data_IF_904529310356
#
_entry.id   IF_904529310356
#
_cell.length_a   1.000
_cell.length_b   1.000
_cell.length_c   1.000
_cell.angle_alpha   90.00
_cell.angle_beta   90.00
_cell.angle_gamma   90.00
#
_symmetry.space_group_name_H-M   'P 1'
#
loop_
_entity.id
_entity.type
_entity.pdbx_description
1 polymer ?
#
# COMPACT_ATOMS: atom_id res chain seq x y z
N UNK A 1 10.66 -8.46 5.06
CA UNK A 1 11.56 -9.21 3.88
C UNK A 1 10.87 -10.49 4.18
N UNK A 2 11.08 -11.20 2.72
CA UNK A 2 10.22 -13.13 2.93
C UNK A 2 11.34 -13.65 3.36
N UNK A 3 11.70 -14.60 4.27
CA UNK A 3 12.40 -15.74 4.16
C UNK A 3 11.87 -16.86 4.03
N UNK A 4 12.78 -17.97 3.23
CA UNK A 4 12.15 -19.29 2.39
C UNK A 4 13.47 -20.03 3.14
N UNK A 5 13.33 -21.30 3.86
CA UNK A 5 14.11 -22.00 3.91
C UNK A 5 14.62 -22.31 2.50
N UNK A 6 15.99 -23.20 2.47
CA UNK A 6 16.80 -24.28 1.30
C UNK A 6 16.64 -25.14 2.05
N UNK A 7 16.93 -26.13 3.19
CA UNK A 7 16.52 -27.02 3.88
C UNK A 7 14.85 -27.26 4.41
N UNK A 8 14.91 -28.59 4.48
CA UNK A 8 13.63 -29.00 5.06
C UNK A 8 12.90 -28.32 6.07
N UNK A 9 13.80 -27.90 6.92
CA UNK A 9 13.39 -27.02 8.20
C UNK A 9 14.69 -25.55 8.39
N UNK A 10 14.67 -24.62 8.58
CA UNK A 10 15.61 -23.85 9.23
C UNK A 10 15.08 -23.19 10.84
N UNK A 11 15.65 -23.08 11.81
CA UNK A 11 15.44 -22.66 12.96
C UNK A 11 16.34 -21.27 12.97
N UNK A 12 15.21 -20.39 12.59
CA UNK A 12 16.07 -18.58 12.84
C UNK A 12 15.59 -18.22 14.37
N UNK A 13 16.56 -16.89 14.69
CA UNK A 13 15.95 -16.13 15.38
C UNK A 13 16.36 -14.83 15.34
N UNK A 14 15.28 -13.64 15.45
CA UNK A 14 15.32 -12.50 15.33
C UNK A 14 15.59 -11.95 16.43
N UNK A 15 15.98 -10.70 16.17
CA UNK A 15 16.82 -9.57 17.28
C UNK A 15 16.89 -8.33 16.92
N UNK A 16 16.02 -7.65 17.94
CA UNK A 16 15.34 -6.43 17.01
C UNK A 16 16.68 -5.45 18.10
N UNK A 17 16.62 -4.22 17.20
CA UNK A 17 17.37 -3.26 18.06
C UNK A 17 17.07 -2.94 19.56
N UNK A 18 15.61 -3.06 20.28
CA UNK A 18 15.71 -3.34 21.87
C UNK A 18 15.68 -4.89 22.23
N UNK A 19 16.89 -5.28 21.80
CA UNK A 19 17.01 -6.62 22.06
C UNK A 19 16.23 -7.70 22.29
N UNK A 20 14.73 -7.50 22.16
CA UNK A 20 14.04 -8.57 21.66
C UNK A 20 14.63 -10.00 20.99
N UNK A 21 14.51 -10.96 21.42
CA UNK A 21 14.63 -11.97 21.23
C UNK A 21 13.98 -13.08 20.60
N UNK A 22 13.65 -13.15 19.26
CA UNK A 22 12.54 -13.78 19.14
C UNK A 22 12.78 -15.36 18.06
N UNK A 23 12.68 -16.60 18.30
CA UNK A 23 12.84 -17.78 18.10
C UNK A 23 12.10 -18.43 17.10
N UNK A 24 12.40 -18.84 16.01
CA UNK A 24 11.35 -19.38 15.14
C UNK A 24 11.57 -20.20 14.22
N UNK A 25 11.15 -21.24 13.67
CA UNK A 25 11.40 -22.19 12.61
C UNK A 25 10.19 -22.47 11.66
N UNK A 26 10.82 -22.67 10.58
CA UNK A 26 10.12 -22.76 9.28
C UNK A 26 10.33 -23.64 8.68
N UNK A 27 9.41 -24.55 7.90
CA UNK A 27 9.68 -25.54 7.07
C UNK A 27 9.54 -25.19 5.50
N UNK A 28 9.74 -26.34 4.81
CA UNK A 28 10.18 -25.95 3.60
C UNK A 28 8.72 -25.82 2.43
N UNK A 29 7.58 -26.18 3.14
CA UNK A 29 6.20 -25.97 2.76
C UNK A 29 5.51 -24.25 3.09
N UNK A 30 6.67 -23.98 3.92
CA UNK A 30 6.33 -22.48 4.36
C UNK A 30 7.28 -21.61 4.44
N UNK A 31 6.92 -19.90 4.73
CA UNK A 31 7.62 -18.71 4.04
C UNK A 31 7.33 -18.29 5.57
N UNK A 32 8.63 -17.20 5.57
CA UNK A 32 8.37 -16.24 6.63
C UNK A 32 8.22 -14.78 6.88
N UNK A 33 7.71 -14.22 6.82
CA UNK A 33 7.52 -12.75 6.34
C UNK A 33 7.84 -11.99 7.81
N UNK A 34 8.92 -11.72 7.91
CA UNK A 34 9.72 -10.44 8.89
C UNK A 34 9.55 -8.70 8.20
N UNK A 35 8.87 -8.28 9.08
CA UNK A 35 8.73 -6.56 8.77
C UNK A 35 9.06 -6.08 10.25
N UNK A 36 9.89 -4.93 10.15
CA UNK A 36 10.52 -4.40 11.42
C UNK A 36 10.43 -2.57 10.81
N UNK A 37 10.28 -2.04 11.30
CA UNK A 37 10.36 -0.22 11.31
C UNK A 37 11.88 0.05 11.67
N UNK A 38 12.72 -0.77 12.62
CA UNK A 38 14.15 -0.06 13.07
C UNK A 38 14.88 -1.57 12.01
N UNK A 39 16.36 -1.49 12.34
CA UNK A 39 17.39 -2.54 12.14
C UNK A 39 16.74 -3.45 12.96
N UNK A 40 17.08 -4.84 12.57
CA UNK A 40 16.67 -6.20 13.25
C UNK A 40 17.81 -7.13 12.43
N UNK A 41 18.25 -8.11 13.00
CA UNK A 41 19.28 -9.30 12.60
C UNK A 41 18.43 -10.48 12.59
N UNK A 42 18.27 -10.96 11.46
CA UNK A 42 17.98 -12.61 11.63
C UNK A 42 19.50 -13.22 11.52
N UNK A 43 19.78 -14.15 12.12
CA UNK A 43 20.98 -15.49 12.21
C UNK A 43 19.80 -16.59 12.09
N UNK A 44 20.61 -18.02 11.38
CA UNK A 44 20.00 -19.37 12.06
C UNK A 44 21.04 -19.84 12.50
N UNK A 45 19.81 -20.45 13.38
CA UNK A 45 20.73 -21.37 14.70
C UNK A 45 20.89 -23.04 13.98
N UNK A 46 20.34 -23.20 12.71
CA UNK A 46 20.19 -24.60 11.97
C UNK A 46 19.84 -24.20 10.48
N UNK A 47 19.95 -25.26 9.96
CA UNK A 47 19.56 -25.24 8.05
C UNK A 47 20.30 -23.96 7.36
N UNK A 48 19.99 -24.03 6.23
CA UNK A 48 19.89 -23.03 4.87
C UNK A 48 18.96 -22.08 4.81
N UNK A 49 18.86 -20.49 4.52
CA UNK A 49 18.18 -20.19 4.22
C UNK A 49 18.38 -18.80 3.11
N UNK A 50 17.36 -17.91 2.32
CA UNK A 50 17.49 -17.34 1.48
C UNK A 50 16.32 -16.28 1.96
N UNK A 51 16.58 -14.85 1.07
CA UNK A 51 15.46 -13.81 1.85
C UNK A 51 15.26 -12.74 0.61
N UNK A 52 14.15 -12.25 0.22
CA UNK A 52 13.59 -11.26 -0.65
C UNK A 52 13.15 -10.19 0.23
N UNK A 53 14.08 -8.82 -0.12
CA UNK A 53 13.46 -7.50 0.64
C UNK A 53 12.26 -7.33 -0.16
N UNK A 54 11.96 -6.33 0.50
CA UNK A 54 10.25 -5.99 0.70
C UNK A 54 10.49 -4.53 0.93
N UNK A 55 10.08 -3.03 0.18
CA UNK A 55 10.18 -1.91 0.44
C UNK A 55 8.81 -2.10 1.28
N UNK A 56 8.94 -1.65 2.42
CA UNK A 56 7.61 -1.55 3.84
C UNK A 56 6.96 0.04 3.11
N UNK A 57 7.37 0.87 2.33
CA UNK A 57 6.42 1.91 1.72
C UNK A 57 5.47 1.07 0.77
N UNK A 58 5.97 0.21 -0.19
CA UNK A 58 4.80 -0.51 -0.78
C UNK A 58 4.00 -1.16 -0.35
N UNK A 59 4.41 -1.77 0.99
CA UNK A 59 2.98 -2.27 1.70
C UNK A 59 2.24 -1.23 2.29
N UNK A 60 2.76 -0.58 2.88
CA UNK A 60 2.33 0.74 3.56
C UNK A 60 1.10 1.17 2.43
N UNK A 61 2.13 2.11 1.28
CA UNK A 61 1.20 2.24 -0.24
C UNK A 61 0.25 1.20 -0.06
N UNK A 62 -0.16 0.06 -0.18
CA UNK A 62 -1.19 -0.67 -0.34
C UNK A 62 -2.44 -0.67 0.46
N UNK A 63 -1.97 -0.91 1.57
CA UNK A 63 -2.90 -0.48 2.75
C UNK A 63 -3.35 0.25 2.68
N UNK A 64 -2.79 1.71 2.72
CA UNK A 64 -3.44 2.68 2.65
C UNK A 64 -4.76 3.07 1.85
N UNK A 65 -4.44 2.15 0.44
CA UNK A 65 -5.23 2.11 -0.42
C UNK A 65 -6.83 1.07 -0.33
N UNK A 66 -6.23 -0.01 0.65
CA UNK A 66 -7.65 -0.58 0.79
C UNK A 66 -8.24 0.48 1.95
N UNK A 67 -7.74 0.35 3.45
CA UNK A 67 -8.22 1.05 4.28
C UNK A 67 -9.22 2.34 3.38
N UNK A 68 -8.37 3.36 2.61
CA UNK A 68 -9.84 4.20 1.93
C UNK A 68 -10.79 3.56 1.31
N UNK A 69 -11.07 2.13 0.58
CA UNK A 69 -12.57 1.82 0.03
C UNK A 69 -13.13 0.81 0.99
N UNK A 70 -12.17 0.14 2.01
CA UNK A 70 -12.71 -0.84 3.36
C UNK A 70 -12.53 0.24 4.65
N UNK A 71 -13.86 0.49 4.98
CA UNK A 71 -13.46 0.37 6.75
C UNK A 71 -12.97 -0.47 7.15
N UNK A 72 -11.79 -0.30 7.43
CA UNK A 72 -11.45 -1.22 8.37
C UNK A 72 -11.47 -0.97 10.22
N UNK A 73 -11.71 -1.48 11.06
CA UNK A 73 -11.15 -1.14 12.25
C UNK A 73 -10.24 -0.66 12.39
N UNK A 74 -9.50 0.30 13.21
CA UNK A 74 -8.17 0.56 13.73
C UNK A 74 -8.20 -1.18 14.62
N UNK A 75 -6.68 -1.76 14.73
CA UNK A 75 -6.76 -2.85 15.35
C UNK A 75 -5.70 -2.27 17.06
N UNK A 76 -6.78 -2.63 17.69
CA UNK A 76 -6.21 -2.13 18.82
C UNK A 76 -4.87 -2.85 19.69
N UNK A 77 -4.06 -3.11 18.48
CA UNK A 77 -3.22 -4.09 19.11
C UNK A 77 -1.85 -2.97 19.57
N UNK A 78 -0.85 -3.46 20.15
CA UNK A 78 0.28 -2.79 20.49
C UNK A 78 1.14 -2.63 19.18
N UNK A 79 2.04 -1.35 19.54
CA UNK A 79 2.67 -0.86 18.32
C UNK A 79 4.23 -2.04 18.73
N UNK A 80 4.52 -2.93 17.95
CA UNK A 80 5.47 -3.79 17.73
C UNK A 80 6.27 -3.29 16.66
N UNK A 81 7.67 -3.13 16.90
CA UNK A 81 8.70 -2.74 16.44
C UNK A 81 9.30 -3.56 15.34
N UNK A 82 8.56 -4.98 15.22
CA UNK A 82 8.67 -6.08 14.20
C UNK A 82 7.73 -6.97 14.27
N UNK A 83 7.26 -7.60 13.17
CA UNK A 83 5.88 -8.39 13.28
C UNK A 83 6.61 -9.50 12.60
N UNK A 84 6.72 -10.94 12.77
CA UNK A 84 6.58 -12.36 11.70
C UNK A 84 5.20 -12.87 11.75
N UNK A 85 5.89 -13.23 10.77
CA UNK A 85 4.26 -13.81 10.40
C UNK A 85 4.69 -15.02 9.57
N UNK A 86 3.98 -16.32 9.61
CA UNK A 86 4.33 -17.65 9.01
C UNK A 86 3.22 -17.17 7.25
N UNK A 87 3.83 -17.44 6.36
CA UNK A 87 3.31 -17.29 5.43
C UNK A 87 3.02 -18.08 4.28
N UNK A 88 2.51 -18.76 3.22
CA UNK A 88 2.26 -20.13 2.72
C UNK A 88 3.72 -20.19 1.43
N UNK A 89 4.65 -21.58 1.28
CA UNK A 89 5.69 -21.44 0.66
C UNK A 89 5.39 -20.94 -0.59
N UNK A 90 6.21 -20.18 -1.47
CA UNK A 90 6.21 -19.59 -2.61
C UNK A 90 5.43 -17.98 -2.60
N UNK A 91 5.29 -17.57 -1.21
CA UNK A 91 5.20 -15.99 -1.23
C UNK A 91 6.21 -15.23 -1.54
N UNK A 92 6.46 -14.59 -3.14
CA UNK A 92 7.74 -13.71 -3.14
C UNK A 92 6.70 -12.02 -2.87
N UNK A 93 8.11 -11.50 -3.49
CA UNK A 93 8.04 -9.69 -3.73
C UNK A 93 6.87 -10.09 -4.72
N UNK A 94 6.49 -10.40 -5.76
CA UNK A 94 6.06 -10.27 -7.00
C UNK A 94 4.45 -10.98 -6.40
N UNK A 95 4.09 -11.57 -5.62
CA UNK A 95 2.96 -12.07 -5.03
C UNK A 95 1.96 -11.47 -3.63
N UNK A 96 3.41 -10.62 -2.88
CA UNK A 96 3.03 -10.17 -1.81
C UNK A 96 1.99 -9.42 -1.61
N UNK A 97 1.46 -8.33 -2.98
CA UNK A 97 0.37 -7.30 -3.26
C UNK A 97 -0.70 -8.30 -2.82
N UNK A 98 -1.19 -8.96 -3.86
CA UNK A 98 -2.18 -10.33 -3.80
C UNK A 98 -2.34 -10.80 -2.42
N UNK A 99 -1.79 -11.43 -1.78
CA UNK A 99 -1.92 -12.13 -0.82
C UNK A 99 -1.85 -11.01 0.26
N UNK A 100 -2.07 -10.07 0.74
CA UNK A 100 -2.17 -8.87 1.30
C UNK A 100 -3.72 -8.42 1.28
N UNK A 101 -4.13 -8.34 0.13
CA UNK A 101 -5.44 -7.84 -0.20
C UNK A 101 -6.31 -9.01 0.21
N UNK A 102 -6.02 -10.58 -0.41
CA UNK A 102 -6.88 -11.35 -0.08
C UNK A 102 -7.12 -11.11 1.68
N UNK A 103 -6.02 -11.05 2.57
CA UNK A 103 -5.71 -11.19 4.18
C UNK A 103 -6.61 -10.39 4.81
N UNK A 104 -6.20 -8.78 3.56
CA UNK A 104 -7.02 -7.56 4.40
C UNK A 104 -8.64 -7.75 4.46
N UNK A 105 -9.24 -8.11 2.92
CA UNK A 105 -10.43 -8.58 2.75
C UNK A 105 -11.23 -9.31 3.81
N UNK A 106 -10.30 -10.41 3.92
CA UNK A 106 -10.81 -12.22 4.94
C UNK A 106 -10.86 -11.31 6.52
N UNK A 107 -9.91 -10.17 6.51
CA UNK A 107 -9.66 -9.53 8.16
C UNK A 107 -8.93 -10.68 9.19
N UNK A 108 -8.01 -11.02 8.13
CA UNK A 108 -7.09 -12.50 9.21
C UNK A 108 -6.92 -11.83 10.42
N UNK A 109 -7.12 -11.77 11.58
CA UNK A 109 -6.45 -11.34 13.01
C UNK A 109 -4.77 -12.05 13.10
N UNK A 110 -4.35 -12.33 12.02
CA UNK A 110 -2.54 -12.74 12.24
C UNK A 110 -2.45 -11.50 11.82
N UNK A 111 -2.43 -10.96 10.61
CA UNK A 111 -2.28 -9.48 10.00
C UNK A 111 -1.99 -8.24 10.64
N UNK A 112 -2.94 -8.16 12.11
CA UNK A 112 -3.04 -6.85 12.90
C UNK A 112 -1.45 -6.24 12.97
N UNK A 113 -0.66 -7.08 13.49
CA UNK A 113 0.80 -6.54 13.76
C UNK A 113 1.42 -5.83 12.74
N UNK A 114 1.22 -6.88 11.30
CA UNK A 114 1.73 -5.99 9.97
C UNK A 114 0.96 -4.85 9.87
N UNK A 115 -0.16 -4.50 9.84
CA UNK A 115 -0.78 -3.42 9.58
C UNK A 115 -0.38 -2.41 10.77
N UNK A 116 -0.03 -2.52 12.00
CA UNK A 116 -0.10 -1.47 12.41
C UNK A 116 1.23 -0.83 12.45
N UNK A 117 2.37 -2.04 12.13
CA UNK A 117 3.21 -1.76 11.92
C UNK A 117 4.04 -0.58 10.45
N UNK A 118 2.59 -1.14 9.16
CA UNK A 118 2.50 -0.40 8.11
C UNK A 118 1.81 0.84 8.52
N UNK A 119 0.74 1.22 9.30
CA UNK A 119 0.23 2.64 9.65
C UNK A 119 1.32 3.27 10.42
N UNK A 120 1.92 2.58 11.29
CA UNK A 120 3.19 3.82 11.66
C UNK A 120 4.19 4.24 10.62
N UNK A 121 4.35 3.37 9.06
CA UNK A 121 5.30 3.97 8.16
C UNK A 121 5.00 5.53 8.03
N UNK A 122 5.97 6.32 7.46
CA UNK A 122 5.30 7.89 7.21
C UNK A 122 4.60 7.62 5.57
N UNK A 123 5.00 6.74 4.55
CA UNK A 123 4.15 6.31 3.72
C UNK A 123 3.14 6.35 3.38
N UNK A 124 2.79 5.89 4.41
CA UNK A 124 1.09 5.03 4.84
C UNK A 124 0.29 6.26 5.01
N UNK A 125 0.71 7.38 6.07
CA UNK A 125 0.54 8.60 6.48
C UNK A 125 0.05 9.68 5.32
N UNK A 126 1.42 9.54 4.33
CA UNK A 126 1.41 10.66 3.12
C UNK A 126 0.00 10.31 2.01
N UNK A 127 0.26 8.59 2.23
CA UNK A 127 -0.87 8.53 1.17
C UNK A 127 -2.41 8.15 1.72
N UNK A 128 -2.60 8.21 2.59
CA UNK A 128 -3.88 8.56 3.61
C UNK A 128 -4.36 9.85 3.21
N UNK A 129 -2.95 11.13 3.28
CA UNK A 129 -3.38 12.12 3.21
C UNK A 129 -3.40 12.82 1.63
N UNK A 130 -2.78 12.02 0.89
CA UNK A 130 -3.18 12.48 -0.46
C UNK A 130 -4.23 11.80 -0.95
N UNK A 131 -4.40 10.61 -0.67
CA UNK A 131 -5.92 10.02 -0.73
C UNK A 131 -7.01 10.61 -0.62
N UNK A 132 -7.29 11.36 0.61
CA UNK A 132 -8.36 12.17 1.27
C UNK A 132 -8.16 13.76 0.33
N UNK A 133 -6.93 14.47 -0.08
CA UNK A 133 -7.31 15.35 -0.38
C UNK A 133 -7.38 14.93 -2.82
N UNK A 134 -7.39 13.89 -2.97
CA UNK A 134 -7.06 13.44 -4.43
C UNK A 134 -8.39 14.43 -5.24
N UNK A 135 -9.20 14.85 -4.76
CA UNK A 135 -10.29 15.57 -5.31
C UNK A 135 -10.33 17.02 -4.97
N UNK A 136 -9.35 17.83 -4.60
CA UNK A 136 -9.20 18.95 -4.25
C UNK A 136 -7.74 19.66 -5.72
N UNK A 137 -8.44 20.71 -5.46
CA UNK A 137 -7.65 21.61 -6.55
C UNK A 137 -6.36 22.39 -6.09
N UNK A 138 -5.91 21.64 -4.95
CA UNK A 138 -4.48 22.52 -4.28
C UNK A 138 -3.49 22.39 -4.97
N UNK A 139 -2.10 23.42 -4.57
CA UNK A 139 -1.36 23.14 -5.55
C UNK A 139 -0.44 22.20 -4.95
N UNK A 140 0.43 21.79 -5.32
CA UNK A 140 1.41 21.08 -4.30
C UNK A 140 2.58 22.21 -3.26
N UNK A 141 2.69 23.01 -3.34
CA UNK A 141 2.76 24.15 -2.05
C UNK A 141 1.70 23.93 -1.38
N UNK A 142 0.23 24.16 -1.47
CA UNK A 142 -0.72 23.71 -0.86
C UNK A 142 -0.61 22.78 0.26
N UNK A 143 -0.39 22.11 -0.64
CA UNK A 143 -0.65 19.94 0.02
C UNK A 143 0.57 19.88 0.87
N UNK A 144 1.85 20.44 0.41
CA UNK A 144 2.90 20.64 1.38
C UNK A 144 2.74 21.41 2.81
N UNK A 145 2.20 22.69 2.86
CA UNK A 145 1.61 23.20 3.69
C UNK A 145 0.82 22.75 4.80
N UNK A 146 0.10 22.16 4.25
CA UNK A 146 -0.68 21.29 4.99
C UNK A 146 -0.41 20.01 5.88
N UNK A 147 0.43 19.41 4.91
CA UNK A 147 1.27 18.46 5.49
C UNK A 147 2.27 18.41 6.66
N UNK A 148 2.41 19.75 6.57
CA UNK A 148 3.58 20.65 7.41
C UNK A 148 5.21 20.28 7.11
N UNK A 149 5.51 20.13 5.82
CA UNK A 149 6.65 20.35 5.78
C UNK A 149 7.20 21.16 4.44
N UNK A 150 8.52 21.36 4.20
CA UNK A 150 8.65 22.35 2.87
C UNK A 150 8.79 21.83 1.66
N UNK A 151 8.27 22.56 0.57
CA UNK A 151 7.83 22.05 -0.66
C UNK A 151 8.99 20.95 -1.23
N UNK A 152 9.77 21.08 -0.98
CA UNK A 152 11.23 20.31 -1.81
C UNK A 152 11.37 18.59 -1.15
N UNK A 153 11.07 18.85 0.97
CA UNK A 153 10.62 17.61 1.24
C UNK A 153 9.82 17.08 0.74
N UNK A 154 8.67 17.22 0.73
CA UNK A 154 7.63 16.64 0.51
C UNK A 154 7.14 15.86 -1.27
N UNK A 155 7.91 17.19 -1.54
CA UNK A 155 8.16 16.24 -3.16
C UNK A 155 8.95 15.17 -2.80
N UNK A 156 9.86 14.94 -2.26
CA UNK A 156 10.82 14.22 -2.08
C UNK A 156 9.96 12.85 -1.36
N UNK A 157 9.46 13.48 -0.25
CA UNK A 157 8.68 12.05 0.82
C UNK A 157 7.30 11.49 -0.67
N UNK A 158 6.73 12.20 -1.21
CA UNK A 158 5.94 11.54 -2.36
C UNK A 158 6.75 10.94 -3.46
N UNK A 159 7.85 11.72 -3.84
CA UNK A 159 8.50 10.19 -4.61
C UNK A 159 9.05 8.89 -4.27
N UNK A 160 9.02 8.63 -2.78
CA UNK A 160 9.61 7.53 -2.08
C UNK A 160 8.19 6.73 -2.43
N UNK A 161 7.10 7.34 -1.64
CA UNK A 161 6.52 6.51 -1.29
C UNK A 161 5.28 5.90 -2.34
N UNK A 162 5.53 6.93 -3.75
CA UNK A 162 4.22 6.70 -4.52
C UNK A 162 5.61 6.18 -6.06
N UNK A 163 6.61 5.93 -5.65
CA UNK A 163 7.62 5.48 -7.16
C UNK A 163 7.67 6.66 -8.26
N UNK A 164 6.76 7.25 -8.29
CA UNK A 164 6.31 8.51 -9.57
C UNK A 164 6.46 9.92 -9.45
N UNK A 165 5.73 10.92 -10.33
CA UNK A 165 5.54 12.22 -9.46
C UNK A 165 4.01 12.24 -9.09
N UNK A 166 3.62 13.12 -8.15
CA UNK A 166 2.72 13.58 -7.53
C UNK A 166 1.68 13.85 -8.60
N UNK A 167 1.51 14.87 -9.70
CA UNK A 167 0.71 15.40 -10.08
C UNK A 167 0.32 13.94 -10.79
N UNK A 168 1.19 13.50 -11.74
CA UNK A 168 0.96 12.66 -12.22
C UNK A 168 -0.19 11.07 -11.59
N UNK A 169 0.70 10.94 -10.36
CA UNK A 169 -0.13 10.15 -9.67
C UNK A 169 -1.81 10.65 -9.39
N UNK A 170 -1.90 12.25 -9.03
CA UNK A 170 -3.10 12.60 -8.31
C UNK A 170 -4.19 12.43 -9.66
N UNK A 171 -3.70 12.67 -10.68
CA UNK A 171 -4.53 12.40 -12.00
C UNK A 171 -4.77 11.00 -12.69
N UNK A 172 -4.28 10.41 -12.33
CA UNK A 172 -4.23 8.84 -11.85
C UNK A 172 -5.73 8.10 -11.01
N UNK A 173 -5.31 8.66 -10.26
CA UNK A 173 -6.27 8.65 -9.03
C UNK A 173 -7.64 8.91 -9.18
N UNK A 174 -8.03 10.34 -9.73
CA UNK A 174 -8.64 10.99 -10.83
C UNK A 174 -9.59 10.29 -10.93
N UNK A 175 -8.87 9.64 -12.48
CA UNK A 175 -9.11 9.34 -13.27
C UNK A 175 -10.06 7.44 -13.23
N UNK A 176 -9.07 6.91 -12.13
CA UNK A 176 -9.75 6.02 -11.27
C UNK A 176 -10.97 5.78 -10.64
N UNK A 177 -11.29 6.81 -9.82
CA UNK A 177 -12.63 7.64 -9.49
C UNK A 177 -13.18 8.03 -9.99
N UNK A 178 -13.33 8.44 -11.03
CA UNK A 178 -14.38 8.78 -12.38
C UNK A 178 -14.84 7.50 -12.72
N UNK A 179 -13.97 6.58 -13.34
CA UNK A 179 -14.35 5.07 -13.92
C UNK A 179 -15.23 4.82 -12.91
N UNK A 180 -14.94 4.25 -11.93
CA UNK A 180 -15.34 3.60 -10.52
C UNK A 180 -16.57 4.32 -10.46
N UNK A 181 -17.39 5.53 -10.48
CA UNK A 181 -18.37 5.96 -10.41
C UNK A 181 -19.27 5.98 -11.79
N UNK A 182 -18.55 5.77 -13.07
CA UNK A 182 -19.44 5.44 -14.23
C UNK A 182 -19.29 4.19 -14.50
N UNK A 183 -18.95 2.95 -13.84
CA UNK A 183 -19.16 1.81 -13.20
C UNK A 183 -20.69 1.87 -12.60
N UNK A 184 -20.67 2.16 -11.54
CA UNK A 184 -22.05 2.22 -10.17
C UNK A 184 -23.03 3.17 -11.31
N UNK A 185 -22.63 3.67 -12.11
CA UNK A 185 -23.97 4.33 -13.11
C UNK A 185 -24.67 5.58 -12.34
N UNK A 186 -24.65 6.10 -11.04
CA UNK A 186 -25.36 6.77 -10.33
C UNK A 186 -25.30 7.94 -10.82
N UNK A 187 -24.29 8.66 -11.21
CA UNK A 187 -24.12 10.03 -11.71
C UNK A 187 -23.67 9.74 -13.22
N UNK A 188 -24.28 11.02 -13.76
CA UNK A 188 -24.19 11.39 -15.45
C UNK A 188 -22.91 11.99 -15.16
N UNK A 189 -22.04 11.72 -16.69
CA UNK A 189 -20.60 12.52 -17.07
C UNK A 189 -20.49 13.77 -16.06
N UNK A 190 -21.31 14.82 -16.45
CA UNK A 190 -21.12 16.01 -15.80
C UNK A 190 -21.02 16.11 -14.59
N UNK A 191 -22.13 15.65 -13.69
CA UNK A 191 -21.84 15.58 -12.45
C UNK A 191 -20.66 14.67 -11.95
N UNK A 192 -20.04 13.80 -12.69
CA UNK A 192 -18.72 13.17 -12.46
C UNK A 192 -17.52 13.83 -12.53
N UNK A 193 -17.91 15.08 -13.74
CA UNK A 193 -16.38 15.90 -13.63
C UNK A 193 -16.40 17.02 -12.85
N UNK A 194 -17.87 17.15 -12.39
CA UNK A 194 -17.82 18.44 -11.57
C UNK A 194 -17.00 18.09 -10.00
N UNK A 195 -17.90 17.08 -9.69
CA UNK A 195 -17.20 16.12 -8.40
C UNK A 195 -16.07 15.70 -8.30
N UNK A 196 -15.74 15.58 -9.39
CA UNK A 196 -14.24 14.75 -9.41
C UNK A 196 -13.19 15.82 -9.66
N UNK A 197 -13.57 17.65 -9.61
CA UNK A 197 -12.68 18.55 -10.18
C UNK A 197 -12.13 18.23 -11.58
N UNK A 198 -13.13 18.25 -12.57
CA UNK A 198 -12.91 18.61 -14.16
C UNK A 198 -13.20 19.70 -14.45
N UNK A 199 -12.97 20.72 -15.21
CA UNK A 199 -13.35 21.88 -15.95
C UNK A 199 -14.48 22.12 -16.78
N UNK A 200 -14.87 20.42 -17.44
CA UNK A 200 -15.86 20.12 -17.95
C UNK A 200 -15.88 18.43 -18.12
N UNK A 201 -17.31 18.19 -18.79
CA UNK A 201 -17.33 16.30 -18.91
C UNK A 201 -16.27 16.09 -20.40
N UNK A 202 -16.20 16.90 -20.99
CA UNK A 202 -15.27 16.88 -22.50
C UNK A 202 -13.79 16.98 -21.61
N UNK A 203 -13.07 17.36 -20.78
CA UNK A 203 -12.05 17.48 -20.43
C UNK A 203 -11.73 15.85 -19.11
N UNK A 204 -12.91 15.40 -18.93
CA UNK A 204 -12.73 14.35 -18.16
C UNK A 204 -12.91 13.13 -18.84
N UNK A 205 -13.38 13.46 -19.98
CA UNK A 205 -13.35 12.69 -21.46
C UNK A 205 -11.90 12.29 -21.69
N UNK A 206 -11.41 13.26 -21.81
CA UNK A 206 -10.49 13.56 -22.61
C UNK A 206 -9.18 12.38 -21.46
N UNK A 207 -9.08 12.72 -20.29
CA UNK A 207 -8.62 12.49 -18.89
C UNK A 207 -8.35 10.43 -19.12
N UNK A 208 -9.95 10.21 -18.86
CA UNK A 208 -10.04 9.19 -18.85
C UNK A 208 -9.64 8.02 -19.96
N UNK A 209 -9.78 9.11 -20.83
CA UNK A 209 -9.30 8.08 -22.54
C UNK A 209 -7.87 7.38 -22.36
N UNK A 210 -7.08 8.92 -22.16
CA UNK A 210 -5.42 8.87 -22.15
C UNK A 210 -5.00 8.04 -20.78
N UNK A 211 -5.70 7.73 -20.33
CA UNK A 211 -5.34 6.86 -18.41
C UNK A 211 -5.76 5.41 -18.99
N UNK A 212 -7.18 5.20 -19.74
CA UNK A 212 -7.54 4.04 -19.81
C UNK A 212 -7.55 3.49 -21.49
N UNK A 213 -7.30 3.83 -21.73
CA UNK A 213 -7.45 3.56 -23.86
C UNK A 213 -8.84 3.71 -24.38
N UNK A 214 -9.68 3.68 -23.17
CA UNK A 214 -11.47 3.36 -23.46
C UNK A 214 -12.03 5.22 -23.22
N UNK A 215 -12.92 4.82 -24.04
CA UNK A 215 -13.75 6.66 -23.75
C UNK A 215 -14.89 5.96 -22.76
N UNK A 216 -15.28 7.33 -21.45
CA UNK A 216 -16.40 6.94 -20.60
C UNK A 216 -17.32 6.51 -21.54
N UNK A 217 -18.07 6.64 -22.23
CA UNK A 217 -19.17 6.40 -23.03
C UNK A 217 -19.24 4.52 -23.20
N UNK A 218 -18.00 4.26 -23.40
CA UNK A 218 -17.81 2.84 -24.30
C UNK A 218 -17.82 1.85 -22.68
N UNK A 219 -17.41 2.30 -21.39
CA UNK A 219 -16.86 1.98 -20.49
C UNK A 219 -18.43 2.03 -19.57
N UNK A 220 -19.41 2.61 -20.28
CA UNK A 220 -20.71 2.75 -19.85
C UNK A 220 -21.61 1.74 -20.58
N UNK A 221 -21.18 1.33 -21.13
CA UNK A 221 -22.13 0.20 -21.84
C UNK A 221 -21.01 -1.21 -22.03
N UNK A 222 -20.11 -1.35 -21.27
CA UNK A 222 -20.07 -2.76 -20.52
C UNK A 222 -18.88 -3.55 -21.76
N UNK A 223 -18.38 -2.22 -22.81
CA UNK A 223 -17.18 -2.39 -23.59
C UNK A 223 -15.98 -1.95 -23.50
#
# INVERSE_FOLDING_TARGET
MVIRPVTDSVLLEVVTSSERRCTTSVTDSKSLLVAGVHEFEVTARTGAWRYQRIPLSLLAKLLAFIEAGFAMPASAGERGTVSLIEVPGGLSADHIERWMVERAIERDGQMAALFELLRANESYGLVRFLLAERLSFKSVTDLSRQYGVSESHFRRLCRQALGTSLKGELRRWRAAGVVLGIVDERKSLTELAIGSGFSSSSHLSKEVKDFLGISPCKIRQGQ
#
